data_IF_040056229987
#
_entry.id   IF_040056229987
#
_cell.length_a   1.000
_cell.length_b   1.000
_cell.length_c   1.000
_cell.angle_alpha   90.00
_cell.angle_beta   90.00
_cell.angle_gamma   90.00
#
_symmetry.space_group_name_H-M   'P 1'
#
loop_
_entity.id
_entity.type
_entity.pdbx_description
1 polymer ?
#
# COMPACT_ATOMS: atom_id res chain seq x y z
N UNK A 1 -2.88 -16.30 1.34
CA UNK A 1 -2.97 -14.69 0.73
C UNK A 1 -1.48 -14.62 1.38
N UNK A 2 -0.82 -13.52 0.14
CA UNK A 2 0.32 -13.05 0.39
C UNK A 2 0.51 -11.69 0.24
N UNK A 3 1.06 -10.59 1.21
CA UNK A 3 1.04 -8.94 1.12
C UNK A 3 2.35 -8.77 1.55
N UNK A 4 2.65 -7.88 0.18
CA UNK A 4 3.79 -7.32 0.47
C UNK A 4 3.11 -5.84 1.47
N UNK A 5 4.32 -5.99 2.37
CA UNK A 5 4.08 -4.69 3.49
C UNK A 5 5.64 -3.66 2.78
N UNK A 6 5.74 -2.31 2.50
CA UNK A 6 6.27 -1.58 2.27
C UNK A 6 6.22 -0.89 3.60
N UNK A 7 8.05 -0.96 4.48
CA UNK A 7 7.66 -0.82 6.11
C UNK A 7 8.58 0.28 6.08
N UNK A 8 8.72 1.40 4.71
CA UNK A 8 10.02 1.94 4.50
C UNK A 8 8.91 3.73 4.92
N UNK A 9 9.39 4.56 4.91
CA UNK A 9 8.71 6.00 4.65
C UNK A 9 7.71 6.58 5.37
N UNK A 10 7.47 6.27 6.56
CA UNK A 10 6.44 6.22 7.28
C UNK A 10 7.35 7.19 8.99
N UNK A 11 6.26 7.99 9.32
CA UNK A 11 6.20 8.74 10.32
C UNK A 11 7.60 8.44 11.62
N UNK A 12 6.80 6.70 11.91
CA UNK A 12 7.41 6.45 12.77
C UNK A 12 8.42 4.85 12.66
N UNK A 13 8.71 5.46 11.87
CA UNK A 13 9.75 4.43 11.28
C UNK A 13 9.12 2.71 10.63
N UNK A 14 10.69 1.73 10.77
CA UNK A 14 9.91 0.38 10.06
C UNK A 14 9.01 -0.50 11.32
N UNK A 15 9.90 -0.09 12.64
CA UNK A 15 9.52 -0.47 13.89
C UNK A 15 8.11 -1.49 13.75
N UNK A 16 7.36 -0.47 13.57
CA UNK A 16 5.47 -0.81 14.19
C UNK A 16 5.36 -1.88 12.93
N UNK A 17 5.77 -1.20 11.62
CA UNK A 17 5.11 -2.25 10.63
C UNK A 17 5.67 -3.43 11.00
N UNK A 18 6.84 -3.85 10.85
CA UNK A 18 7.70 -5.25 11.17
C UNK A 18 6.67 -5.50 12.52
N UNK A 19 6.25 -4.80 13.49
CA UNK A 19 5.39 -5.67 14.43
C UNK A 19 4.17 -5.74 13.90
N UNK A 20 3.90 -5.07 13.36
CA UNK A 20 2.08 -5.41 13.58
C UNK A 20 2.75 -6.51 12.12
N UNK A 21 3.73 -6.50 11.29
CA UNK A 21 3.50 -7.88 10.30
C UNK A 21 3.42 -9.25 10.82
N UNK A 22 4.76 -9.39 11.74
CA UNK A 22 4.66 -10.35 13.04
C UNK A 22 3.07 -11.17 13.46
N UNK A 23 3.03 -10.18 14.61
CA UNK A 23 1.33 -9.93 14.48
C UNK A 23 0.45 -10.59 13.70
N UNK A 24 0.30 -9.84 12.39
CA UNK A 24 -0.60 -10.72 11.79
C UNK A 24 -0.18 -11.88 10.99
N UNK A 25 0.49 -12.40 10.94
CA UNK A 25 1.13 -13.61 10.15
C UNK A 25 0.33 -14.95 11.72
N UNK A 26 0.84 -14.01 12.92
CA UNK A 26 0.54 -14.88 13.88
C UNK A 26 -1.39 -14.89 14.57
N UNK A 27 -1.83 -14.36 14.14
CA UNK A 27 -3.23 -13.88 14.24
C UNK A 27 -3.91 -14.79 12.85
N UNK A 28 -3.76 -14.66 11.63
CA UNK A 28 -4.03 -14.57 10.44
C UNK A 28 -3.50 -15.96 9.47
N UNK A 29 -4.51 -16.37 8.73
CA UNK A 29 -3.69 -17.33 7.62
C UNK A 29 -3.38 -16.71 5.93
N UNK A 30 -1.96 -15.69 6.81
CA UNK A 30 -1.62 -14.89 5.20
C UNK A 30 -0.03 -15.14 5.71
N UNK A 31 0.59 -15.02 4.45
CA UNK A 31 2.17 -14.83 4.35
C UNK A 31 1.92 -12.97 4.11
N UNK A 32 3.63 -12.33 4.47
CA UNK A 32 4.16 -11.34 4.57
C UNK A 32 5.10 -11.29 3.62
N UNK A 33 5.61 -10.30 2.65
CA UNK A 33 6.50 -9.66 2.41
C UNK A 33 7.06 -8.62 2.54
N UNK A 34 7.99 -8.32 3.88
CA UNK A 34 8.60 -6.78 4.00
C UNK A 34 9.83 -6.32 3.01
N UNK A 35 8.70 -5.26 2.99
CA UNK A 35 10.05 -4.46 1.68
C UNK A 35 10.49 -3.25 2.13
N UNK A 36 11.64 -3.55 2.20
CA UNK A 36 12.64 -2.60 2.55
C UNK A 36 14.12 -2.97 2.80
N UNK A 37 15.16 -1.97 3.78
CA UNK A 37 16.30 -1.96 4.07
C UNK A 37 16.58 -3.69 4.56
N UNK A 38 16.85 -4.38 4.18
CA UNK A 38 16.78 -5.72 4.71
C UNK A 38 17.86 -5.88 5.39
N UNK A 39 18.70 -4.83 6.42
CA UNK A 39 19.42 -5.36 7.29
C UNK A 39 18.89 -4.67 8.68
N UNK A 40 17.79 -3.28 8.67
CA UNK A 40 17.05 -3.02 9.40
C UNK A 40 15.81 -4.27 9.62
N UNK A 41 15.15 -4.38 8.53
CA UNK A 41 14.12 -5.44 8.44
C UNK A 41 14.17 -7.12 9.53
N UNK A 42 15.65 -7.25 9.03
CA UNK A 42 16.16 -8.49 9.89
C UNK A 42 16.69 -8.40 11.62
N UNK A 43 17.25 -7.11 11.29
CA UNK A 43 17.53 -7.06 13.16
C UNK A 43 16.28 -6.62 13.82
N UNK A 44 14.99 -6.09 13.19
CA UNK A 44 13.85 -5.76 13.83
C UNK A 44 12.88 -7.39 14.19
N UNK A 45 13.34 -8.18 13.52
CA UNK A 45 12.63 -9.37 13.22
C UNK A 45 13.51 -10.32 14.65
N UNK A 46 14.54 -10.36 14.66
CA UNK A 46 15.51 -11.03 15.52
C UNK A 46 15.10 -10.18 17.43
N UNK A 47 15.03 -9.11 17.30
CA UNK A 47 14.30 -8.30 18.50
C UNK A 47 12.86 -8.55 18.58
N UNK A 48 11.64 -8.90 17.88
CA UNK A 48 10.69 -9.74 17.71
C UNK A 48 10.43 -10.96 17.95
N UNK A 49 11.97 -11.73 18.03
CA UNK A 49 11.56 -12.81 18.36
C UNK A 49 10.98 -13.72 16.90
N UNK A 50 11.28 -13.30 16.08
CA UNK A 50 10.60 -13.89 14.44
C UNK A 50 11.15 -14.26 13.72
N UNK A 51 12.58 -14.08 13.58
CA UNK A 51 13.89 -14.48 12.65
C UNK A 51 13.25 -15.99 11.57
N UNK A 52 12.67 -16.48 12.30
CA UNK A 52 12.33 -18.13 12.14
C UNK A 52 10.92 -17.89 11.47
N UNK A 53 10.36 -17.27 11.29
CA UNK A 53 8.85 -16.95 11.45
C UNK A 53 9.00 -17.32 9.56
N UNK A 54 8.23 -18.66 9.34
CA UNK A 54 8.43 -18.83 7.34
C UNK A 54 7.28 -18.64 6.92
N UNK A 55 6.08 -17.48 7.49
CA UNK A 55 5.01 -16.99 6.78
C UNK A 55 5.97 -15.38 6.24
N UNK A 56 7.09 -14.54 7.12
CA UNK A 56 7.43 -14.18 6.77
C UNK A 56 8.69 -14.03 5.86
N UNK A 57 9.04 -13.31 4.99
CA UNK A 57 9.79 -12.91 3.98
C UNK A 57 10.45 -11.55 3.82
N UNK A 58 11.72 -11.30 3.50
CA UNK A 58 12.25 -9.96 3.15
C UNK A 58 12.59 -9.89 1.70
N UNK A 59 12.11 -8.60 1.11
CA UNK A 59 12.85 -8.08 0.17
C UNK A 59 13.54 -7.04 0.09
N UNK A 60 14.84 -6.84 -0.28
CA UNK A 60 15.37 -5.99 0.11
C UNK A 60 15.01 -4.58 -0.89
N UNK A 61 14.61 -3.17 -0.67
CA UNK A 61 14.97 -2.13 -1.49
C UNK A 61 16.30 -1.18 -0.73
N UNK A 62 16.53 -0.56 -1.63
CA UNK A 62 17.51 0.28 -1.38
C UNK A 62 17.33 1.96 -0.77
N UNK A 63 15.91 2.66 -1.82
CA UNK A 63 16.01 3.66 -1.75
C UNK A 63 14.37 4.35 -0.79
N UNK A 64 14.02 5.68 0.05
CA UNK A 64 12.72 5.51 0.32
C UNK A 64 12.47 6.70 0.04
N UNK A 65 11.07 6.92 -0.51
CA UNK A 65 10.25 8.29 -0.71
C UNK A 65 10.00 9.01 0.87
N UNK A 66 10.52 9.90 0.95
CA UNK A 66 10.18 10.66 2.19
C UNK A 66 8.47 11.74 1.99
N UNK A 67 8.07 11.88 2.52
CA UNK A 67 6.70 12.71 2.58
C UNK A 67 6.57 14.20 2.56
N UNK A 68 7.83 14.59 2.20
CA UNK A 68 8.00 16.15 1.87
C UNK A 68 8.13 16.32 0.18
N UNK A 69 8.62 15.08 -0.49
CA UNK A 69 8.80 14.59 -1.66
C UNK A 69 8.27 15.11 -2.81
N UNK A 70 7.99 15.98 -3.81
CA UNK A 70 6.62 15.53 -4.67
C UNK A 70 6.66 13.76 -5.70
N UNK A 71 5.59 13.36 -4.64
CA UNK A 71 5.51 11.68 -5.58
C UNK A 71 5.34 11.36 -6.78
N UNK A 72 5.21 11.97 -7.50
CA UNK A 72 5.41 11.52 -9.10
C UNK A 72 6.51 11.69 -9.98
N UNK A 73 7.51 12.71 -9.16
CA UNK A 73 8.63 12.61 -9.21
C UNK A 73 9.45 11.86 -8.95
N UNK A 74 9.59 11.86 -7.48
CA UNK A 74 9.93 10.65 -6.52
C UNK A 74 9.74 9.10 -7.02
N UNK A 75 8.80 9.19 -7.53
CA UNK A 75 8.28 7.38 -8.14
C UNK A 75 9.16 7.29 -9.32
N UNK A 76 9.44 8.77 -10.30
CA UNK A 76 9.64 7.78 -11.58
C UNK A 76 11.24 7.79 -11.03
N UNK A 77 11.84 8.64 -10.09
CA UNK A 77 13.51 8.74 -10.05
C UNK A 77 13.81 7.40 -9.27
N UNK A 78 13.20 7.40 -8.19
CA UNK A 78 13.98 6.16 -7.23
C UNK A 78 13.24 4.95 -7.71
N UNK A 79 13.63 4.13 -8.29
CA UNK A 79 12.86 2.86 -8.72
C UNK A 79 13.26 1.72 -7.96
N UNK A 80 14.30 1.49 -6.80
CA UNK A 80 14.35 0.65 -6.15
C UNK A 80 14.00 1.07 -4.78
N UNK A 81 12.74 2.39 -4.49
CA UNK A 81 11.86 2.58 -3.65
C UNK A 81 11.01 1.40 -3.20
N UNK A 82 10.76 1.47 -1.86
CA UNK A 82 10.16 0.11 -1.07
C UNK A 82 8.59 0.32 -1.49
N UNK A 83 8.07 1.25 -1.55
CA UNK A 83 6.82 1.56 -2.05
C UNK A 83 6.52 0.75 -4.13
N UNK A 84 7.93 1.47 -4.87
CA UNK A 84 8.05 0.84 -6.12
C UNK A 84 8.18 -0.61 -6.06
N UNK A 85 9.00 -0.69 -5.20
CA UNK A 85 9.34 -2.54 -5.42
C UNK A 85 8.38 -2.81 -4.90
N UNK A 86 7.41 -3.07 -4.20
CA UNK A 86 6.33 -3.57 -3.47
C UNK A 86 4.87 -3.17 -4.44
N UNK A 87 4.73 -2.24 -5.24
CA UNK A 87 3.93 -2.44 -6.59
C UNK A 87 4.62 -3.08 -7.51
N UNK A 88 5.77 -3.46 -7.73
CA UNK A 88 6.17 -4.60 -8.79
C UNK A 88 5.75 -5.55 -8.04
N UNK A 89 5.70 -6.27 -6.95
CA UNK A 89 5.61 -7.48 -6.74
C UNK A 89 3.99 -7.77 -6.72
N UNK A 90 3.33 -6.99 -6.47
CA UNK A 90 1.64 -6.94 -6.62
C UNK A 90 1.25 -6.96 -8.13
N UNK A 91 2.33 -6.21 -9.36
CA UNK A 91 1.75 -6.44 -10.46
C UNK A 91 2.20 -7.34 -10.89
N UNK A 92 3.85 -8.14 -10.90
CA UNK A 92 4.20 -9.21 -11.34
C UNK A 92 3.74 -10.69 -10.69
N UNK A 93 2.67 -10.66 -9.67
CA UNK A 93 1.40 -11.27 -9.04
C UNK A 93 2.64 -12.39 -8.05
N UNK A 94 3.58 -11.60 -7.46
CA UNK A 94 4.05 -12.42 -6.42
C UNK A 94 3.65 -12.18 -5.13
N UNK A 95 2.69 -11.04 -4.83
CA UNK A 95 1.62 -10.67 -4.13
C UNK A 95 0.29 -10.48 -4.06
N UNK A 96 -0.51 -10.65 -3.80
CA UNK A 96 -2.11 -10.46 -3.82
C UNK A 96 -2.38 -9.37 -3.37
N UNK A 97 -1.92 -8.54 -2.23
CA UNK A 97 -2.07 -7.30 -1.93
C UNK A 97 -0.77 -6.41 -1.41
N UNK A 98 -1.28 -5.48 -1.41
CA UNK A 98 -0.18 -4.33 -1.00
C UNK A 98 -0.74 -3.54 0.47
N UNK A 99 0.36 -3.29 1.25
CA UNK A 99 0.38 -2.42 2.26
C UNK A 99 1.09 -1.47 2.63
N UNK A 100 0.84 0.21 2.65
CA UNK A 100 1.59 1.20 2.89
C UNK A 100 1.36 2.11 3.54
N UNK A 101 1.80 2.66 5.06
CA UNK A 101 1.44 3.54 5.80
C UNK A 101 2.65 4.50 5.13
N UNK A 102 3.21 5.05 4.40
CA UNK A 102 4.34 5.85 3.96
C UNK A 102 3.32 7.27 3.38
N UNK A 103 4.16 7.76 1.98
CA UNK A 103 3.09 9.07 1.48
C UNK A 103 2.26 8.44 0.75
N UNK A 104 0.81 8.99 1.19
CA UNK A 104 -0.19 8.44 0.26
C UNK A 104 -0.21 9.14 -1.12
N UNK A 105 0.76 9.95 -1.43
CA UNK A 105 1.17 10.37 -2.83
C UNK A 105 1.45 9.42 -3.96
N UNK A 106 3.08 8.97 -3.19
CA UNK A 106 3.72 8.01 -3.02
C UNK A 106 3.39 6.70 -3.81
N UNK A 107 2.43 6.60 -2.43
CA UNK A 107 1.32 4.90 -3.01
C UNK A 107 0.18 5.18 -4.55
N UNK A 108 -0.54 6.31 -4.54
CA UNK A 108 -1.03 6.58 -5.29
C UNK A 108 -0.61 6.08 -6.74
N UNK A 109 0.75 7.39 -6.79
CA UNK A 109 1.71 7.34 -7.97
C UNK A 109 2.08 6.17 -8.37
N UNK A 110 2.93 5.10 -7.26
CA UNK A 110 3.18 4.25 -7.82
C UNK A 110 2.38 2.98 -7.85
N UNK A 111 0.91 2.94 -7.78
CA UNK A 111 -0.28 2.49 -7.86
C UNK A 111 -0.43 2.63 -9.56
N UNK A 112 -0.46 4.07 -9.56
CA UNK A 112 -0.91 4.57 -11.28
C UNK A 112 0.02 4.24 -12.36
N UNK A 113 1.63 4.39 -11.94
CA UNK A 113 2.42 3.92 -12.77
C UNK A 113 2.94 2.25 -12.91
N UNK A 114 2.78 1.99 -11.67
CA UNK A 114 2.93 0.62 -11.71
C UNK A 114 2.00 -0.75 -12.23
N UNK A 115 0.83 -0.40 -11.55
CA UNK A 115 -0.80 -1.58 -11.74
C UNK A 115 -1.43 -0.61 -13.03
N UNK A 116 -1.40 0.43 -13.21
CA UNK A 116 -2.11 1.25 -14.16
C UNK A 116 -3.63 1.88 -13.77
N UNK A 117 -4.56 1.59 -14.93
CA UNK A 117 -5.81 2.40 -14.27
C UNK A 117 -6.63 1.13 -14.81
N UNK A 118 -7.74 1.35 -14.03
CA UNK A 118 -8.85 0.67 -14.84
C UNK A 118 -9.52 1.64 -16.48
N UNK A 119 -10.02 0.64 -16.65
CA UNK A 119 -10.36 1.36 -18.39
C UNK A 119 -11.47 2.43 -18.37
N UNK A 120 -11.49 3.24 -18.90
CA UNK A 120 -12.82 4.02 -18.49
C UNK A 120 -12.20 5.48 -17.43
N UNK A 121 -11.37 5.09 -16.47
CA UNK A 121 -11.03 6.08 -15.37
C UNK A 121 -9.75 6.45 -15.70
N UNK A 122 -10.01 8.18 -16.07
CA UNK A 122 -8.68 8.96 -16.04
C UNK A 122 -7.95 9.22 -14.77
N UNK A 123 -8.99 9.54 -13.48
CA UNK A 123 -8.51 9.76 -12.78
C UNK A 123 -8.70 8.63 -10.57
N UNK A 124 -8.08 8.01 -10.54
CA UNK A 124 -8.41 7.06 -9.61
C UNK A 124 -8.61 7.89 -7.93
N UNK A 125 -9.45 7.31 -7.80
CA UNK A 125 -9.80 7.99 -6.02
C UNK A 125 -9.73 7.07 -5.15
N UNK A 126 -9.57 7.63 -4.03
CA UNK A 126 -8.93 7.07 -2.86
C UNK A 126 -10.16 6.53 -2.10
N UNK A 127 -10.78 4.98 -1.65
CA UNK A 127 -11.79 4.78 -1.12
C UNK A 127 -11.58 5.04 0.72
N UNK A 128 -11.97 5.11 1.32
CA UNK A 128 -12.30 5.15 2.66
C UNK A 128 -12.92 4.71 3.46
N UNK A 129 -12.67 3.39 4.34
CA UNK A 129 -14.42 2.64 4.75
C UNK A 129 -14.22 4.01 6.14
N UNK A 130 -15.83 4.04 6.40
CA UNK A 130 -15.56 4.95 7.89
C UNK A 130 -16.70 4.67 8.19
N UNK A 131 -16.82 3.90 9.48
CA UNK A 131 -17.78 3.26 10.51
C UNK A 131 -18.41 4.08 10.61
N UNK A 132 -20.20 3.94 10.77
CA UNK A 132 -21.71 4.89 11.21
C UNK A 132 -22.23 4.01 11.75
N UNK A 133 -22.96 4.33 12.37
CA UNK A 133 -24.46 3.78 13.55
C UNK A 133 -24.86 2.41 13.07
N UNK A 134 -24.96 2.86 11.46
CA UNK A 134 -26.12 1.20 10.61
C UNK A 134 -24.91 0.80 9.71
N UNK A 135 -23.69 0.91 9.79
CA UNK A 135 -22.44 -0.18 9.26
C UNK A 135 -21.62 0.70 8.71
N UNK A 136 -20.58 0.45 7.87
CA UNK A 136 -19.84 1.17 7.00
C UNK A 136 -20.05 1.97 5.66
N UNK A 137 -19.91 3.43 5.45
CA UNK A 137 -19.73 4.08 4.86
C UNK A 137 -18.63 4.36 4.25
N UNK A 138 -18.68 4.55 3.03
CA UNK A 138 -17.21 4.46 1.91
C UNK A 138 -17.30 5.81 1.37
N UNK A 139 -16.14 6.47 1.85
CA UNK A 139 -15.99 7.82 1.50
C UNK A 139 -14.95 7.75 0.59
N UNK A 140 -15.39 8.59 -0.65
CA UNK A 140 -14.09 8.90 -1.65
C UNK A 140 -13.76 10.23 -1.94
N UNK A 141 -12.05 9.85 -2.34
CA UNK A 141 -11.40 10.98 -2.25
C UNK A 141 -11.66 12.48 -1.15
N UNK A 142 -11.75 11.64 0.10
CA UNK A 142 -11.76 12.73 1.19
C UNK A 142 -10.07 13.21 1.44
N UNK A 143 -10.53 14.74 1.17
CA UNK A 143 -9.01 15.78 1.78
C UNK A 143 -8.17 15.98 0.41
N UNK A 144 -8.35 14.45 -0.70
CA UNK A 144 -7.08 14.62 -1.67
C UNK A 144 -7.10 15.79 -2.60
N UNK A 145 -8.51 15.88 -3.05
CA UNK A 145 -8.60 17.29 -4.15
C UNK A 145 -9.60 18.42 -3.50
N UNK A 146 -9.63 19.43 -3.90
CA UNK A 146 -10.14 20.68 -3.60
C UNK A 146 -10.80 20.73 -4.62
N UNK A 147 -10.43 20.88 -5.98
CA UNK A 147 -11.66 20.82 -7.02
C UNK A 147 -11.89 19.60 -8.07
N UNK A 148 -12.88 18.92 -7.49
CA UNK A 148 -13.42 17.92 -8.25
C UNK A 148 -14.76 18.25 -9.42
N UNK A 149 -14.41 18.06 -10.44
CA UNK A 149 -15.22 18.01 -11.67
C UNK A 149 -16.38 16.91 -11.94
N UNK A 150 -17.72 17.14 -11.97
CA UNK A 150 -19.00 16.56 -12.22
C UNK A 150 -17.97 14.56 -13.10
N UNK A 151 -17.62 15.01 -13.67
CA UNK A 151 -17.12 13.64 -14.32
C UNK A 151 -15.87 13.20 -13.69
N UNK A 152 -15.08 13.58 -12.68
CA UNK A 152 -14.67 12.78 -11.50
C UNK A 152 -15.55 11.88 -10.46
N UNK A 153 -16.76 12.55 -9.55
CA UNK A 153 -17.31 11.98 -9.05
C UNK A 153 -18.20 10.62 -9.80
N UNK A 154 -18.45 10.86 -11.21
CA UNK A 154 -18.81 9.68 -12.06
C UNK A 154 -17.45 8.72 -12.28
N UNK A 155 -16.37 8.94 -12.37
CA UNK A 155 -15.92 8.13 -12.38
C UNK A 155 -15.21 7.42 -10.84
N UNK A 156 -15.19 7.80 -10.11
CA UNK A 156 -15.46 7.57 -8.87
C UNK A 156 -16.53 6.54 -8.03
N UNK A 157 -17.79 6.98 -8.58
CA UNK A 157 -18.96 6.10 -8.62
C UNK A 157 -18.75 4.40 -9.42
N UNK A 158 -17.77 4.19 -10.39
CA UNK A 158 -17.86 3.65 -11.11
C UNK A 158 -16.97 2.69 -10.64
N UNK A 159 -15.83 3.61 -10.06
CA UNK A 159 -14.48 2.90 -9.15
C UNK A 159 -15.23 1.97 -7.89
N UNK A 160 -15.71 2.20 -7.25
CA UNK A 160 -16.46 1.94 -6.21
C UNK A 160 -17.31 0.70 -6.77
N UNK A 161 -17.95 0.51 -7.62
CA UNK A 161 -18.84 -0.32 -7.92
C UNK A 161 -17.93 -1.50 -8.58
N UNK A 162 -16.69 -1.15 -9.39
CA UNK A 162 -16.08 -2.22 -9.24
C UNK A 162 -15.29 -2.88 -8.36
N UNK A 163 -14.68 -2.14 -6.90
CA UNK A 163 -13.92 -2.54 -5.91
C UNK A 163 -14.61 -3.21 -4.85
N UNK A 164 -15.99 -2.76 -4.30
CA UNK A 164 -16.70 -2.76 -3.34
C UNK A 164 -17.99 -3.68 -3.76
N UNK A 165 -18.74 -3.85 -5.00
CA UNK A 165 -19.50 -4.37 -5.18
C UNK A 165 -19.51 -5.67 -6.26
N UNK A 166 -18.39 -5.36 -6.81
CA UNK A 166 -17.93 -6.82 -7.85
C UNK A 166 -17.45 -7.62 -6.74
N UNK A 167 -16.49 -7.18 -6.00
CA UNK A 167 -15.77 -8.19 -5.08
C UNK A 167 -16.35 -9.26 -4.22
N UNK A 168 -17.48 -9.23 -4.33
CA UNK A 168 -18.62 -10.13 -3.19
C UNK A 168 -19.55 -10.95 -3.82
N UNK A 169 -19.19 -11.02 -5.74
CA UNK A 169 -19.49 -11.85 -6.38
C UNK A 169 -18.57 -12.93 -6.89
#
# INVERSE_FOLDING_TARGET
MKIAVDVMGTDYGPQELVLGAVQAVRAYDCEVVLVGDSEIIKKLLEEYNAADERKITVHHSSEVINMDEHPGIAVKAKKDASIVVATKLLRDKECDALVSSGSTGAAVAAALFGLGRIRGIERPAIATPIPSLTGTTVVLDSGAKVDAKPEHMVQSAITVSYTHLRAHE
#
